data_IF_366710329587
#
_entry.id   IF_366710329587
#
_cell.length_a   1.000
_cell.length_b   1.000
_cell.length_c   1.000
_cell.angle_alpha   90.00
_cell.angle_beta   90.00
_cell.angle_gamma   90.00
#
_symmetry.space_group_name_H-M   'P 1'
#
loop_
_entity.id
_entity.type
_entity.pdbx_description
1 polymer ?
#
# COMPACT_ATOMS: atom_id res chain seq x y z
N UNK A 1 13.92 -4.07 -13.32
CA UNK A 1 15.74 -2.98 -13.81
C UNK A 1 16.09 -3.71 -12.42
N UNK A 2 17.31 -4.09 -12.83
CA UNK A 2 18.63 -4.24 -11.63
C UNK A 2 18.82 -2.51 -10.68
N UNK A 3 19.22 -2.72 -9.55
CA UNK A 3 19.92 -1.66 -8.71
C UNK A 3 21.04 -1.24 -9.01
N UNK A 4 21.52 -1.70 -9.61
CA UNK A 4 23.04 -0.95 -10.19
C UNK A 4 22.64 -0.23 -11.58
N UNK A 5 21.78 -0.68 -12.32
CA UNK A 5 21.36 0.02 -13.60
C UNK A 5 20.39 0.93 -13.21
N UNK A 6 19.77 1.57 -12.32
CA UNK A 6 18.62 1.82 -11.87
C UNK A 6 19.70 3.31 -11.31
N UNK A 7 20.56 2.64 -10.29
CA UNK A 7 21.62 4.01 -9.76
C UNK A 7 22.17 4.61 -11.08
N UNK A 8 22.83 3.83 -11.77
CA UNK A 8 23.91 4.25 -12.85
C UNK A 8 23.15 5.74 -13.84
N UNK A 9 21.61 5.14 -14.11
CA UNK A 9 20.70 5.89 -14.55
C UNK A 9 19.93 6.96 -13.95
N UNK A 10 20.11 7.05 -13.09
CA UNK A 10 19.02 7.68 -11.83
C UNK A 10 18.03 8.97 -12.17
N UNK A 11 18.54 9.86 -13.22
CA UNK A 11 17.61 11.20 -13.50
C UNK A 11 17.12 10.44 -14.54
N UNK A 12 17.95 9.97 -15.51
CA UNK A 12 16.31 9.35 -17.29
C UNK A 12 15.37 8.82 -16.13
N UNK A 13 15.58 7.63 -15.31
CA UNK A 13 14.67 7.17 -14.83
C UNK A 13 13.40 8.12 -14.38
N UNK A 14 13.90 8.93 -13.56
CA UNK A 14 13.07 10.25 -12.96
C UNK A 14 12.12 10.80 -13.98
N UNK A 15 12.98 11.21 -15.02
CA UNK A 15 12.01 11.86 -16.05
C UNK A 15 11.16 10.88 -16.93
N UNK A 16 11.17 9.54 -16.74
CA UNK A 16 10.54 8.41 -17.24
C UNK A 16 9.52 8.20 -16.47
N UNK A 17 9.47 8.13 -15.52
CA UNK A 17 8.58 8.47 -13.97
C UNK A 17 8.03 9.30 -13.90
N UNK A 18 8.35 10.81 -14.31
CA UNK A 18 7.87 11.78 -14.43
C UNK A 18 6.45 11.90 -15.65
N UNK A 19 7.17 11.45 -16.78
CA UNK A 19 6.33 11.29 -18.01
C UNK A 19 4.77 9.88 -17.51
N UNK A 20 4.73 9.21 -16.86
CA UNK A 20 4.06 8.66 -16.28
C UNK A 20 4.54 6.68 -16.06
N UNK A 21 5.38 6.75 -15.90
CA UNK A 21 6.02 4.97 -16.31
C UNK A 21 6.03 4.63 -14.72
N UNK A 22 5.88 3.34 -14.88
CA UNK A 22 5.83 2.44 -13.93
C UNK A 22 7.27 1.70 -13.30
N UNK A 23 7.99 1.83 -12.68
CA UNK A 23 9.43 1.11 -12.63
C UNK A 23 9.77 0.56 -10.93
N UNK A 24 9.87 -0.96 -11.44
CA UNK A 24 9.97 -1.80 -10.53
C UNK A 24 12.02 -2.33 -10.53
N UNK A 25 12.29 -1.92 -9.40
CA UNK A 25 13.64 -2.10 -8.69
C UNK A 25 13.89 -3.40 -8.13
N UNK A 26 14.87 -4.50 -8.61
CA UNK A 26 14.74 -5.30 -8.30
C UNK A 26 16.65 -5.97 -7.93
N UNK A 27 16.99 -6.54 -7.14
CA UNK A 27 17.83 -6.66 -6.42
C UNK A 27 18.21 -8.76 -6.19
N UNK A 28 18.84 -9.15 -6.37
CA UNK A 28 18.76 -10.56 -5.84
C UNK A 28 17.79 -11.26 -6.59
N UNK A 29 17.21 -11.35 -7.83
CA UNK A 29 16.06 -11.66 -8.18
C UNK A 29 14.89 -11.65 -6.75
N UNK A 30 14.93 -10.24 -5.88
CA UNK A 30 13.69 -9.69 -5.33
C UNK A 30 14.00 -8.61 -5.87
N UNK A 31 11.94 -7.94 -5.45
CA UNK A 31 11.44 -6.87 -6.10
C UNK A 31 11.98 -6.08 -4.46
N UNK A 32 12.73 -4.94 -4.58
CA UNK A 32 13.00 -3.80 -3.18
C UNK A 32 12.52 -2.57 -3.52
N UNK A 33 12.27 -1.91 -4.57
CA UNK A 33 11.37 -1.02 -5.06
C UNK A 33 10.50 -1.10 -5.94
N UNK A 34 9.42 -0.17 -5.94
CA UNK A 34 9.00 0.60 -6.78
C UNK A 34 9.26 1.95 -6.70
N UNK A 35 9.10 2.57 -8.00
CA UNK A 35 8.96 3.70 -8.12
C UNK A 35 7.96 4.10 -8.91
N UNK A 36 7.16 5.50 -8.82
CA UNK A 36 5.48 5.43 -9.60
C UNK A 36 5.80 7.32 -9.41
N UNK A 37 5.02 8.21 -10.45
CA UNK A 37 5.31 9.36 -10.68
C UNK A 37 4.22 9.59 -9.57
N UNK A 38 4.16 11.08 -9.14
CA UNK A 38 4.13 11.77 -7.68
C UNK A 38 2.38 12.03 -8.46
N UNK A 39 1.55 11.59 -7.74
CA UNK A 39 0.60 11.91 -7.97
C UNK A 39 -0.13 13.01 -6.95
N UNK A 40 -0.86 14.07 -7.41
CA UNK A 40 -1.61 14.90 -6.39
C UNK A 40 -2.73 14.31 -5.74
N UNK A 41 -3.07 13.56 -6.13
CA UNK A 41 -4.52 12.52 -5.03
C UNK A 41 -3.95 11.37 -4.99
N UNK A 42 -3.71 10.92 -3.33
CA UNK A 42 -3.13 9.80 -3.18
C UNK A 42 -3.95 8.60 -3.77
N UNK A 43 -3.86 7.23 -4.37
CA UNK A 43 -4.29 6.17 -4.70
C UNK A 43 -4.86 5.71 -3.84
N UNK A 44 -6.04 5.40 -2.76
CA UNK A 44 -6.30 4.83 -1.73
C UNK A 44 -5.88 3.19 -2.22
N UNK A 45 -6.19 3.03 -2.94
CA UNK A 45 -6.23 1.63 -3.44
C UNK A 45 -4.89 0.68 -3.74
N UNK A 46 -3.77 1.35 -4.06
CA UNK A 46 -2.59 1.05 -4.33
C UNK A 46 -1.93 1.56 -2.82
N UNK A 47 -1.95 2.55 -1.94
CA UNK A 47 -1.93 2.43 -0.51
C UNK A 47 -2.28 2.11 0.33
N UNK A 48 -3.88 1.42 0.18
CA UNK A 48 -4.40 0.17 0.86
C UNK A 48 -3.74 -1.46 0.51
N UNK A 49 -3.29 -1.62 -0.66
CA UNK A 49 -2.63 -2.85 -1.24
C UNK A 49 -1.39 -2.90 -0.32
N UNK A 50 -0.57 -1.60 -0.54
CA UNK A 50 0.77 -1.68 -0.06
C UNK A 50 0.68 -1.83 1.30
N UNK A 51 -0.28 -1.50 1.95
CA UNK A 51 0.05 -1.37 3.39
C UNK A 51 -0.46 -3.21 4.08
N UNK A 52 -1.26 -3.54 3.63
CA UNK A 52 -1.54 -4.73 3.42
C UNK A 52 -0.45 -6.05 3.08
N UNK A 53 0.63 -5.76 2.16
CA UNK A 53 1.52 -6.24 1.97
C UNK A 53 2.80 -6.09 2.96
N UNK A 54 2.81 -4.88 3.67
CA UNK A 54 3.77 -4.97 4.63
C UNK A 54 3.24 -5.30 5.74
N UNK A 55 1.91 -5.29 6.50
CA UNK A 55 1.32 -5.97 7.29
C UNK A 55 1.74 -5.07 8.73
N UNK A 56 2.06 -3.79 8.29
CA UNK A 56 2.79 -3.18 9.87
C UNK A 56 2.06 -3.20 11.34
N UNK A 57 1.19 -2.38 11.76
CA UNK A 57 0.80 -2.53 13.06
C UNK A 57 -0.66 -3.28 12.92
N UNK A 58 -0.72 -4.10 11.88
CA UNK A 58 -1.84 -5.09 11.61
C UNK A 58 -1.62 -6.09 11.57
N UNK A 59 -0.14 -6.83 11.45
CA UNK A 59 0.28 -8.10 11.07
C UNK A 59 -0.56 -9.44 12.29
N UNK A 60 -0.57 -8.59 13.44
CA UNK A 60 -1.93 -9.67 13.96
C UNK A 60 -3.18 -9.81 13.48
N UNK A 61 -3.88 -8.79 12.51
CA UNK A 61 -5.11 -8.38 12.51
C UNK A 61 -5.05 -9.09 11.14
N UNK A 62 -6.31 -9.33 11.25
CA UNK A 62 -6.97 -10.62 10.33
C UNK A 62 -8.34 -10.23 9.73
N UNK A 63 -8.59 -9.54 8.23
CA UNK A 63 -9.92 -8.92 7.55
C UNK A 63 -10.65 -9.87 8.06
N UNK A 64 -10.69 -11.37 8.03
CA UNK A 64 -11.75 -12.55 8.12
C UNK A 64 -12.30 -12.12 9.52
N UNK A 65 -11.41 -12.26 10.55
CA UNK A 65 -11.77 -11.83 11.74
C UNK A 65 -12.20 -10.68 12.43
N UNK A 66 -12.32 -9.52 11.45
CA UNK A 66 -12.85 -8.12 11.67
C UNK A 66 -14.36 -7.92 13.08
N UNK A 67 -14.04 -7.95 13.86
CA UNK A 67 -14.89 -7.33 14.92
C UNK A 67 -16.49 -6.85 14.31
N UNK A 68 -15.83 -5.85 13.83
CA UNK A 68 -16.38 -4.61 13.53
C UNK A 68 -18.06 -5.27 12.22
N UNK A 69 -17.09 -6.55 11.65
CA UNK A 69 -17.91 -6.84 10.58
C UNK A 69 -18.86 -8.55 10.76
N UNK A 70 -18.44 -8.96 12.29
CA UNK A 70 -18.58 -10.71 12.77
C UNK A 70 -20.83 -9.97 12.94
N UNK A 71 -21.25 -11.03 12.70
CA UNK A 71 -22.76 -11.14 12.39
C UNK A 71 -23.08 -10.50 13.86
N UNK A 72 -23.89 -9.80 14.68
CA UNK A 72 -24.21 -9.34 15.87
C UNK A 72 -23.05 -8.12 16.69
N UNK A 73 -21.98 -7.73 15.62
CA UNK A 73 -21.04 -6.70 16.46
C UNK A 73 -22.12 -5.31 16.19
N UNK A 74 -23.22 -5.05 15.76
CA UNK A 74 -24.02 -3.83 15.39
C UNK A 74 -25.21 -3.90 16.76
N UNK A 75 -24.90 -4.68 17.62
CA UNK A 75 -25.50 -5.18 19.13
C UNK A 75 -24.37 -5.10 19.95
N UNK A 76 -23.35 -5.14 19.98
CA UNK A 76 -22.39 -4.95 20.57
C UNK A 76 -21.50 -3.05 20.66
N UNK A 77 -21.66 -2.98 19.49
CA UNK A 77 -20.79 -1.38 19.08
C UNK A 77 -22.60 -0.39 18.92
N UNK A 78 -23.35 -1.07 18.43
CA UNK A 78 -24.10 -0.02 18.17
C UNK A 78 -25.69 0.56 19.04
N UNK A 79 -24.87 -0.01 20.25
CA UNK A 79 -26.25 0.63 21.28
C UNK A 79 -25.62 1.90 21.86
N UNK A 80 -24.64 2.23 21.86
CA UNK A 80 -24.09 3.38 22.05
C UNK A 80 -24.51 4.82 22.06
N UNK A 81 -25.42 4.61 20.72
CA UNK A 81 -26.19 6.06 20.17
C UNK A 81 -27.65 5.69 20.57
N UNK A 82 -28.23 5.06 20.93
CA UNK A 82 -29.67 4.40 20.96
C UNK A 82 -30.23 5.19 22.28
N UNK A 83 -29.35 5.90 23.11
CA UNK A 83 -29.45 7.18 24.08
C UNK A 83 -30.00 8.41 23.82
N UNK A 84 -29.76 8.68 22.85
CA UNK A 84 -29.73 10.43 22.63
C UNK A 84 -30.87 10.72 21.86
#
# INVERSE_FOLDING_TARGET
MSATSARNNFFELLNKIALGAEVVIVKDNKEVALMIPKTSKINWNDLLRASQKVRGILRDYSFEDNPLRRTGASDFLGQWDKEL
#
